data_IF_741912575643
#
_entry.id   IF_741912575643
#
_cell.length_a   1.000
_cell.length_b   1.000
_cell.length_c   1.000
_cell.angle_alpha   90.00
_cell.angle_beta   90.00
_cell.angle_gamma   90.00
#
_symmetry.space_group_name_H-M   'P 1'
#
loop_
_entity.id
_entity.type
_entity.pdbx_description
1 polymer ?
#
# COMPACT_ATOMS: atom_id res chain seq x y z
N UNK A 1 7.03 -8.49 19.76
CA UNK A 1 6.27 -7.33 19.68
C UNK A 1 7.29 -6.20 18.67
N UNK A 2 6.57 -6.41 17.66
CA UNK A 2 7.78 -5.46 17.11
C UNK A 2 7.75 -4.05 16.87
N UNK A 3 8.48 -2.92 17.32
CA UNK A 3 8.16 -1.91 17.49
C UNK A 3 7.73 -0.77 16.25
N UNK A 4 6.95 -0.52 16.35
CA UNK A 4 6.51 0.67 15.05
C UNK A 4 6.86 2.04 15.03
N UNK A 5 8.31 2.50 15.07
CA UNK A 5 8.31 3.82 14.89
C UNK A 5 7.70 4.41 13.74
N UNK A 6 6.77 5.49 14.16
CA UNK A 6 6.06 6.23 13.73
C UNK A 6 6.84 7.66 13.45
N UNK A 7 6.50 8.17 12.53
CA UNK A 7 6.94 9.50 12.46
C UNK A 7 5.81 10.88 12.92
N UNK A 8 5.74 11.88 13.82
CA UNK A 8 4.60 13.02 13.81
C UNK A 8 5.34 14.28 13.35
N UNK A 9 4.32 14.86 12.57
CA UNK A 9 4.87 16.15 12.08
C UNK A 9 3.95 16.92 13.25
N UNK A 10 4.54 18.53 13.40
CA UNK A 10 3.57 19.50 14.17
C UNK A 10 3.97 20.78 13.59
N UNK A 11 3.44 21.45 13.57
CA UNK A 11 3.72 22.83 13.27
C UNK A 11 3.75 24.11 14.20
N UNK A 12 4.74 24.69 14.33
CA UNK A 12 4.91 25.51 15.03
C UNK A 12 5.09 26.99 14.80
N UNK A 13 4.53 28.45 15.10
CA UNK A 13 3.99 29.15 14.69
C UNK A 13 5.24 30.39 14.97
N UNK A 14 5.80 30.38 15.89
CA UNK A 14 6.88 31.35 16.88
C UNK A 14 8.21 30.88 17.76
N UNK A 15 8.69 30.01 17.48
CA UNK A 15 10.11 29.85 17.65
C UNK A 15 10.84 30.34 16.87
N UNK A 16 12.34 31.20 17.63
CA UNK A 16 13.29 31.74 17.19
C UNK A 16 14.17 30.94 16.82
N UNK A 17 14.10 29.61 17.00
CA UNK A 17 15.39 28.74 16.65
C UNK A 17 14.50 27.42 16.37
N UNK A 18 15.24 26.74 15.41
CA UNK A 18 15.08 25.38 14.96
C UNK A 18 15.10 24.31 16.34
N UNK A 19 15.74 24.27 17.50
CA UNK A 19 15.64 23.70 18.82
C UNK A 19 14.49 23.97 19.77
N UNK A 20 14.15 25.75 19.63
CA UNK A 20 13.01 25.83 20.59
C UNK A 20 11.85 25.30 19.66
N UNK A 21 11.79 24.92 18.49
CA UNK A 21 10.67 24.70 17.85
C UNK A 21 10.30 23.15 17.55
N UNK A 22 11.11 22.28 17.96
CA UNK A 22 11.32 20.90 18.42
C UNK A 22 10.79 20.52 20.49
N UNK A 23 11.45 21.19 20.94
CA UNK A 23 11.08 21.36 22.31
C UNK A 23 9.47 22.03 22.17
N UNK A 24 9.55 22.88 21.74
CA UNK A 24 7.74 23.61 21.80
C UNK A 24 6.86 22.23 21.22
N UNK A 25 7.10 21.70 19.81
CA UNK A 25 6.47 20.21 19.43
C UNK A 25 6.71 19.40 20.39
N UNK A 26 7.59 18.91 20.75
CA UNK A 26 7.23 17.83 21.98
C UNK A 26 6.99 18.10 23.03
N UNK A 27 6.95 19.36 23.58
CA UNK A 27 5.79 19.85 24.47
C UNK A 27 4.06 19.40 23.98
N UNK A 28 3.99 20.28 22.93
CA UNK A 28 2.56 20.37 22.38
C UNK A 28 2.04 18.94 22.36
N UNK A 29 2.63 18.12 22.15
CA UNK A 29 2.26 16.64 21.72
C UNK A 29 2.21 15.56 23.31
N UNK A 30 2.55 16.40 24.10
CA UNK A 30 2.89 15.66 25.32
C UNK A 30 1.74 15.88 25.86
N UNK A 31 0.93 17.50 26.13
CA UNK A 31 -0.05 18.14 26.63
C UNK A 31 -1.39 17.15 26.48
N UNK A 32 -1.72 16.34 25.47
CA UNK A 32 -3.37 15.04 25.47
C UNK A 32 -2.92 13.83 24.95
N UNK A 33 -3.25 13.23 25.39
CA UNK A 33 -3.53 11.80 25.04
C UNK A 33 -4.19 11.40 23.60
N UNK A 34 -4.95 12.91 23.14
CA UNK A 34 -5.79 12.36 22.12
C UNK A 34 -5.39 13.26 21.27
N UNK A 35 -4.45 14.38 21.34
CA UNK A 35 -3.95 14.98 20.46
C UNK A 35 -2.51 14.41 19.46
N UNK A 36 -2.14 13.32 20.01
CA UNK A 36 -1.22 11.88 19.43
C UNK A 36 -1.58 11.75 18.45
N UNK A 37 -2.18 10.94 18.30
CA UNK A 37 -3.52 10.68 17.09
C UNK A 37 -4.16 11.11 15.78
N UNK A 38 -4.31 12.40 16.75
CA UNK A 38 -4.59 13.20 16.05
C UNK A 38 -3.85 13.89 14.95
N UNK A 39 -3.11 14.87 15.50
CA UNK A 39 -1.52 15.41 14.98
C UNK A 39 -1.04 14.18 14.12
N UNK A 40 -0.50 12.89 14.02
CA UNK A 40 -0.04 12.13 13.44
C UNK A 40 -1.01 11.75 12.48
N UNK A 41 -2.10 12.18 12.29
CA UNK A 41 -2.96 11.94 11.10
C UNK A 41 -3.76 13.20 10.39
N UNK A 42 -3.42 14.17 10.94
CA UNK A 42 -3.32 15.29 10.40
C UNK A 42 -2.36 15.72 9.81
N UNK A 43 -2.35 15.51 8.22
CA UNK A 43 -1.39 16.15 7.38
C UNK A 43 -1.19 17.32 7.30
N UNK A 44 -0.14 18.29 7.82
CA UNK A 44 -0.09 19.37 7.58
C UNK A 44 -0.21 20.09 6.34
N UNK A 45 -0.95 20.02 5.56
CA UNK A 45 -1.50 20.65 4.30
C UNK A 45 -1.55 21.96 4.19
N UNK A 46 -1.75 22.63 5.36
CA UNK A 46 -1.49 23.95 5.24
C UNK A 46 -0.39 24.34 5.67
N UNK A 47 0.99 23.89 5.76
CA UNK A 47 2.30 24.15 6.35
C UNK A 47 2.96 24.38 4.51
N UNK A 48 3.59 25.56 4.02
CA UNK A 48 4.52 25.75 3.24
C UNK A 48 5.98 25.94 3.44
N UNK A 49 6.27 24.77 2.98
CA UNK A 49 7.74 24.65 3.49
C UNK A 49 8.32 25.71 2.71
N UNK A 50 9.37 26.59 3.17
CA UNK A 50 10.85 27.35 2.29
C UNK A 50 11.33 26.72 1.70
N UNK A 51 11.87 25.46 1.84
CA UNK A 51 12.51 25.00 1.31
C UNK A 51 11.75 23.36 0.66
N UNK A 52 12.16 22.69 -0.42
CA UNK A 52 11.34 21.69 -1.34
C UNK A 52 11.89 19.95 -0.24
N UNK A 53 11.07 19.63 -0.08
CA UNK A 53 11.16 18.15 0.98
C UNK A 53 12.70 17.45 0.27
N UNK A 54 12.79 17.24 -1.07
CA UNK A 54 14.12 16.92 -1.73
C UNK A 54 15.55 17.44 -0.99
N UNK A 55 15.41 19.01 -0.91
CA UNK A 55 16.17 19.59 -0.24
C UNK A 55 16.36 19.87 1.48
N UNK A 56 15.11 19.59 1.90
CA UNK A 56 14.80 19.19 3.36
C UNK A 56 15.71 17.66 4.03
N UNK A 57 15.28 16.51 2.97
CA UNK A 57 16.37 15.71 3.59
C UNK A 57 17.90 15.71 2.80
N UNK A 58 18.11 16.56 2.06
CA UNK A 58 19.55 16.42 2.29
C UNK A 58 20.26 17.49 3.20
N UNK A 59 19.57 18.03 3.40
CA UNK A 59 19.77 18.99 4.80
C UNK A 59 19.39 18.96 5.97
N UNK A 60 19.10 17.90 6.25
CA UNK A 60 18.87 17.00 7.50
C UNK A 60 20.32 16.37 8.06
N UNK A 61 20.92 16.29 6.75
CA UNK A 61 22.30 16.25 8.03
C UNK A 61 23.57 17.29 7.76
N UNK A 62 23.04 19.00 7.34
CA UNK A 62 23.33 19.78 7.81
C UNK A 62 22.73 20.81 9.08
N UNK A 63 23.42 21.31 9.59
CA UNK A 63 23.51 22.52 11.11
C UNK A 63 22.60 22.97 10.51
N UNK A 64 21.31 24.22 10.76
CA UNK A 64 20.83 24.18 11.92
C UNK A 64 19.63 22.95 12.24
N UNK A 65 19.51 21.91 11.12
CA UNK A 65 18.10 21.21 10.91
C UNK A 65 18.32 19.86 11.80
N UNK A 66 19.59 19.86 12.35
CA UNK A 66 19.75 18.37 13.69
C UNK A 66 19.78 19.53 14.81
N UNK A 67 18.71 19.58 15.64
CA UNK A 67 18.75 19.53 16.98
C UNK A 67 17.91 18.56 17.72
N UNK A 68 18.48 17.96 18.80
CA UNK A 68 17.63 16.83 19.18
C UNK A 68 17.60 15.70 18.64
N UNK A 69 18.67 14.91 19.58
CA UNK A 69 18.65 13.52 19.45
C UNK A 69 19.06 12.47 17.67
N UNK A 70 19.17 13.38 16.80
CA UNK A 70 19.45 12.99 15.06
C UNK A 70 18.44 12.31 14.51
N UNK A 71 16.74 12.31 15.08
CA UNK A 71 15.45 12.00 15.31
C UNK A 71 14.25 12.99 15.17
N UNK A 72 14.97 13.59 14.96
CA UNK A 72 14.09 14.99 14.61
C UNK A 72 14.39 16.20 13.75
N UNK A 73 13.72 16.63 13.15
CA UNK A 73 13.79 17.59 11.79
C UNK A 73 12.94 19.03 12.13
N UNK A 74 13.33 20.28 12.03
CA UNK A 74 12.65 21.28 11.85
C UNK A 74 12.96 22.31 10.17
N UNK A 75 12.02 22.38 10.02
CA UNK A 75 11.35 22.94 8.46
C UNK A 75 10.91 24.28 8.39
N UNK A 76 11.48 25.07 8.13
CA UNK A 76 11.48 26.56 8.39
C UNK A 76 10.25 26.47 7.06
N UNK A 77 9.17 27.21 7.22
CA UNK A 77 7.65 27.42 6.90
C UNK A 77 7.87 28.92 6.29
N UNK A 78 6.65 29.15 5.43
CA UNK A 78 6.51 30.73 4.90
C UNK A 78 4.96 30.96 5.34
N UNK A 79 4.46 32.05 5.33
CA UNK A 79 3.18 32.31 5.60
C UNK A 79 2.25 31.79 4.35
N UNK A 80 0.53 31.94 4.89
CA UNK A 80 -0.08 31.09 3.50
C UNK A 80 -0.07 32.64 2.34
N UNK A 81 0.40 33.81 2.96
CA UNK A 81 0.26 34.92 1.77
C UNK A 81 1.32 35.09 0.99
N UNK A 82 2.48 33.79 1.41
CA UNK A 82 3.59 34.03 0.45
C UNK A 82 3.73 32.69 -0.01
N UNK A 83 3.01 32.24 0.04
CA UNK A 83 2.67 30.71 -0.36
C UNK A 83 2.18 30.85 -2.23
N UNK A 84 2.89 30.28 -2.92
CA UNK A 84 2.08 30.29 -4.30
C UNK A 84 1.70 28.71 -4.89
N UNK A 85 0.44 28.68 -4.89
CA UNK A 85 -0.41 27.36 -5.08
C UNK A 85 -0.63 27.00 -6.79
N UNK A 86 -0.28 26.07 -7.02
CA UNK A 86 0.01 25.77 -8.82
C UNK A 86 -0.80 24.17 -8.77
N UNK A 87 -2.26 24.23 -9.50
CA UNK A 87 -2.34 22.95 -9.56
C UNK A 87 -1.79 22.87 -11.28
N UNK A 88 -1.44 21.62 -11.26
CA UNK A 88 -1.04 21.41 -12.66
C UNK A 88 -1.46 19.68 -13.22
N UNK A 89 -1.51 19.20 -14.57
CA UNK A 89 -2.09 17.92 -14.74
C UNK A 89 -0.94 17.28 -14.92
N UNK A 90 -0.38 15.85 -15.01
CA UNK A 90 0.65 14.90 -15.23
C UNK A 90 -0.04 13.55 -15.62
N UNK A 91 0.61 13.03 -16.58
CA UNK A 91 0.54 12.24 -17.29
C UNK A 91 1.69 10.73 -16.40
N UNK A 92 1.04 9.91 -15.77
CA UNK A 92 1.21 8.92 -15.46
C UNK A 92 1.33 7.42 -15.91
N UNK A 93 2.76 6.79 -16.04
CA UNK A 93 2.32 5.50 -16.56
C UNK A 93 2.55 4.59 -15.58
N UNK A 94 1.52 3.40 -14.70
CA UNK A 94 1.11 2.92 -13.49
C UNK A 94 1.08 1.30 -13.63
N UNK A 95 1.17 0.56 -12.76
CA UNK A 95 1.65 -0.72 -13.29
C UNK A 95 0.19 -1.27 -13.24
N UNK A 96 -0.06 -2.46 -13.80
CA UNK A 96 -1.86 -2.76 -13.48
C UNK A 96 -2.53 -3.30 -12.11
N UNK A 97 -1.37 -3.24 -11.56
CA UNK A 97 -1.88 -3.17 -9.86
C UNK A 97 -2.00 -2.20 -9.26
N UNK A 98 -1.73 -0.96 -9.54
CA UNK A 98 -2.36 0.04 -9.14
C UNK A 98 -3.59 0.70 -9.52
N UNK A 99 -3.31 0.07 -10.80
CA UNK A 99 -4.73 0.46 -11.31
C UNK A 99 -6.04 0.17 -10.67
N UNK A 100 -5.90 -1.11 -10.41
CA UNK A 100 -6.85 -1.79 -9.56
C UNK A 100 -7.14 -1.24 -7.96
N UNK A 101 -5.74 -0.55 -7.49
CA UNK A 101 -6.18 0.20 -6.24
C UNK A 101 -6.86 1.44 -6.51
N UNK A 102 -6.41 1.86 -7.45
CA UNK A 102 -6.96 3.28 -8.10
C UNK A 102 -8.68 3.24 -8.49
N UNK A 103 -8.93 2.46 -8.84
CA UNK A 103 -9.92 1.85 -9.01
C UNK A 103 -11.25 1.36 -7.71
N UNK A 104 -10.28 1.02 -6.67
CA UNK A 104 -11.31 0.92 -5.50
C UNK A 104 -11.15 2.03 -4.73
N UNK A 105 -10.26 3.22 -5.32
CA UNK A 105 -10.23 4.21 -4.24
C UNK A 105 -8.81 4.72 -3.46
N UNK A 106 -7.91 3.25 -3.47
CA UNK A 106 -6.56 3.40 -2.65
C UNK A 106 -5.35 3.78 -3.53
N UNK A 107 -5.11 5.36 -3.09
CA UNK A 107 -3.93 6.04 -3.70
C UNK A 107 -3.22 6.23 -3.19
N UNK A 108 -2.81 5.44 -2.01
CA UNK A 108 -1.75 5.49 -0.80
C UNK A 108 -0.03 5.29 -2.15
N UNK A 109 -0.17 4.56 -2.81
CA UNK A 109 1.13 4.27 -3.54
C UNK A 109 1.28 5.79 -4.25
N UNK A 110 0.16 6.33 -4.76
CA UNK A 110 0.28 7.81 -5.64
C UNK A 110 1.16 8.75 -5.18
N UNK A 111 0.29 8.87 -3.60
CA UNK A 111 0.72 10.29 -2.62
C UNK A 111 2.33 10.26 -2.84
N UNK A 112 2.78 8.91 -2.48
CA UNK A 112 4.48 8.70 -2.43
C UNK A 112 5.46 8.81 -3.35
N UNK A 113 4.43 8.23 -4.48
CA UNK A 113 5.34 8.57 -5.85
C UNK A 113 5.27 9.85 -6.57
N UNK A 114 4.06 10.42 -6.12
CA UNK A 114 4.44 12.17 -6.28
C UNK A 114 5.36 12.89 -5.56
N UNK A 115 5.24 12.35 -4.58
CA UNK A 115 6.32 13.49 -3.65
C UNK A 115 7.63 13.45 -4.17
N UNK A 116 7.84 12.10 -4.55
CA UNK A 116 9.43 11.70 -5.22
C UNK A 116 9.26 12.38 -6.32
N UNK A 117 8.90 12.49 -7.47
CA UNK A 117 8.70 12.76 -8.57
C UNK A 117 8.93 14.09 -8.89
N UNK A 118 8.22 15.05 -8.12
CA UNK A 118 7.92 16.15 -8.39
C UNK A 118 8.47 16.78 -7.75
N UNK A 119 9.50 16.59 -6.85
CA UNK A 119 10.09 17.26 -5.73
C UNK A 119 10.12 18.70 -5.29
N UNK A 120 8.39 18.95 -4.76
CA UNK A 120 7.57 20.09 -4.47
C UNK A 120 6.65 19.05 -3.15
N UNK A 121 6.28 20.60 -2.73
CA UNK A 121 5.25 20.06 -1.06
C UNK A 121 4.04 19.68 -2.21
N UNK A 122 3.46 18.46 -2.35
CA UNK A 122 2.31 18.22 -2.87
C UNK A 122 1.31 18.31 -1.53
N UNK A 123 0.77 19.06 -1.75
CA UNK A 123 -0.97 19.37 -1.04
C UNK A 123 -2.15 19.05 -0.86
N UNK A 124 -2.05 18.37 -2.40
CA UNK A 124 -3.23 17.54 -3.03
C UNK A 124 -3.26 16.75 -4.23
N UNK A 125 -3.72 16.09 -4.70
CA UNK A 125 -3.76 15.45 -6.24
C UNK A 125 -5.05 14.59 -5.86
N UNK A 126 -5.88 14.55 -7.57
CA UNK A 126 -7.08 14.24 -7.58
C UNK A 126 -6.62 13.24 -9.58
N UNK A 127 -7.66 12.57 -9.30
CA UNK A 127 -7.25 11.52 -10.54
C UNK A 127 -8.33 12.23 -11.29
N UNK A 128 -8.05 12.41 -12.74
CA UNK A 128 -9.09 13.25 -13.62
C UNK A 128 -9.13 11.81 -14.17
N UNK A 129 -8.31 11.03 -14.81
CA UNK A 129 -8.66 9.96 -15.53
C UNK A 129 -8.16 8.47 -15.33
N UNK A 130 -8.76 7.35 -15.31
CA UNK A 130 -8.20 6.09 -15.10
C UNK A 130 -8.19 5.40 -16.88
N UNK A 131 -7.87 4.81 -17.42
CA UNK A 131 -7.39 3.66 -18.12
C UNK A 131 -8.97 3.22 -18.02
N UNK A 132 -10.20 3.46 -19.48
CA UNK A 132 -11.66 2.19 -19.11
C UNK A 132 -10.73 0.82 -19.20
N UNK A 133 -12.08 0.53 -18.08
CA UNK A 133 -11.85 -1.11 -18.44
C UNK A 133 -11.74 -2.04 -19.36
N UNK A 134 -11.46 -2.39 -20.06
CA UNK A 134 -11.70 -3.63 -20.74
C UNK A 134 -12.88 -4.47 -20.70
N UNK A 135 -13.42 -4.66 -22.10
CA UNK A 135 -14.81 -5.93 -21.68
C UNK A 135 -13.89 -7.34 -21.06
N UNK A 136 -14.72 -7.78 -20.45
CA UNK A 136 -14.40 -9.13 -19.68
C UNK A 136 -14.40 -10.09 -21.05
N UNK A 137 -13.86 -10.91 -20.97
CA UNK A 137 -13.90 -12.24 -21.80
C UNK A 137 -13.94 -13.84 -21.28
N UNK A 138 -15.15 -14.30 -21.70
CA UNK A 138 -15.15 -15.60 -21.30
C UNK A 138 -13.97 -16.57 -22.03
N UNK A 139 -13.23 -17.51 -21.73
CA UNK A 139 -12.76 -18.72 -21.68
C UNK A 139 -13.20 -19.70 -21.52
N UNK A 140 -13.98 -20.68 -22.63
CA UNK A 140 -14.38 -22.07 -22.14
C UNK A 140 -12.73 -22.91 -21.77
N UNK A 141 -12.55 -22.97 -20.58
CA UNK A 141 -11.68 -23.94 -20.35
C UNK A 141 -12.24 -25.55 -21.11
N UNK A 142 -11.91 -25.38 -22.57
CA UNK A 142 -12.39 -26.94 -22.97
C UNK A 142 -11.09 -27.85 -23.02
N UNK A 143 -11.77 -29.35 -22.75
CA UNK A 143 -10.74 -30.20 -21.85
C UNK A 143 -11.55 -31.59 -21.76
N UNK A 144 -11.25 -32.29 -21.83
CA UNK A 144 -12.09 -33.95 -21.58
C UNK A 144 -12.22 -33.80 -19.86
N UNK A 145 -12.83 -34.07 -19.60
CA UNK A 145 -13.56 -34.52 -18.42
C UNK A 145 -13.73 -35.84 -17.85
N UNK A 146 -12.54 -36.29 -17.14
CA UNK A 146 -12.47 -37.62 -16.82
C UNK A 146 -12.89 -37.90 -15.48
N UNK A 147 -13.47 -39.15 -15.51
CA UNK A 147 -13.43 -38.95 -13.64
C UNK A 147 -12.52 -39.86 -13.40
N UNK A 148 -11.97 -39.74 -11.91
CA UNK A 148 -10.64 -40.39 -11.25
C UNK A 148 -11.09 -40.69 -10.16
N UNK A 149 -10.85 -41.63 -9.14
CA UNK A 149 -11.07 -41.96 -7.81
C UNK A 149 -10.01 -41.80 -6.97
N UNK A 150 -10.38 -41.51 -5.88
CA UNK A 150 -9.26 -40.99 -4.88
C UNK A 150 -9.87 -41.71 -3.38
N UNK A 151 -9.08 -41.88 -2.73
CA UNK A 151 -9.17 -42.90 -0.99
C UNK A 151 -9.00 -41.66 -0.36
N UNK A 152 -10.05 -41.61 0.90
CA UNK A 152 -10.11 -40.74 2.18
C UNK A 152 -10.40 -41.18 3.06
N UNK A 153 -10.18 -40.58 4.08
CA UNK A 153 -10.98 -41.06 5.23
C UNK A 153 -12.30 -40.27 5.36
N UNK A 154 -13.07 -40.60 6.20
CA UNK A 154 -14.01 -40.42 6.21
C UNK A 154 -13.95 -38.85 6.98
N UNK A 155 -14.60 -37.94 6.55
CA UNK A 155 -14.81 -36.21 6.55
C UNK A 155 -13.66 -36.15 5.71
N UNK A 156 -13.05 -35.97 4.44
CA UNK A 156 -12.14 -35.97 3.23
C UNK A 156 -10.74 -35.82 3.46
N UNK A 157 -10.27 -36.20 4.59
CA UNK A 157 -8.64 -36.30 4.84
C UNK A 157 -7.99 -37.25 3.57
N UNK A 158 -7.50 -36.36 2.22
CA UNK A 158 -7.16 -37.66 1.28
C UNK A 158 -5.85 -38.38 2.42
N UNK A 159 -5.80 -39.52 0.92
CA UNK A 159 -4.33 -40.28 1.11
C UNK A 159 -3.77 -41.10 -0.30
N UNK A 160 -2.63 -40.46 -0.41
CA UNK A 160 -2.19 -41.02 -1.84
C UNK A 160 -2.56 -39.92 -2.88
N UNK A 161 -2.63 -40.80 -4.43
CA UNK A 161 -2.97 -40.10 -6.05
C UNK A 161 -3.83 -40.08 -6.11
N UNK A 162 -4.50 -39.76 -7.24
CA UNK A 162 -5.74 -40.19 -8.24
C UNK A 162 -5.81 -41.23 -9.31
N UNK A 163 -6.66 -42.19 -8.72
CA UNK A 163 -6.61 -43.30 -9.26
C UNK A 163 -8.03 -43.69 -11.23
N UNK A 164 -7.54 -44.42 -12.06
CA UNK A 164 -8.58 -44.99 -13.09
C UNK A 164 -9.53 -44.95 -13.42
N UNK A 165 -9.73 -45.92 -12.20
CA UNK A 165 -10.66 -46.67 -12.19
C UNK A 165 -11.13 -46.95 -10.27
N UNK A 166 -12.36 -47.24 -9.89
CA UNK A 166 -12.87 -47.08 -8.71
C UNK A 166 -12.09 -48.69 -8.37
N UNK A 167 -11.89 -49.74 -9.13
CA UNK A 167 -10.94 -51.22 -8.89
C UNK A 167 -9.75 -50.43 -8.47
N UNK A 168 -9.18 -49.97 -9.00
CA UNK A 168 -7.70 -49.70 -8.44
C UNK A 168 -7.56 -48.76 -7.35
N UNK A 169 -8.74 -47.70 -6.93
CA UNK A 169 -8.69 -47.41 -5.63
C UNK A 169 -8.83 -48.13 -4.38
N UNK A 170 -10.05 -48.79 -4.99
CA UNK A 170 -10.72 -50.12 -3.94
C UNK A 170 -9.43 -50.64 -3.61
N UNK A 171 -8.62 -51.36 -4.79
CA UNK A 171 -7.74 -52.04 -4.19
C UNK A 171 -6.28 -51.92 -3.49
N UNK A 172 -6.34 -50.29 -3.87
CA UNK A 172 -5.29 -49.23 -2.59
C UNK A 172 -5.69 -48.94 -1.42
N UNK A 173 -6.85 -48.66 -1.08
CA UNK A 173 -7.97 -48.48 0.10
C UNK A 173 -7.30 -49.75 0.86
N UNK A 174 -8.20 -51.37 0.27
CA UNK A 174 -7.59 -52.33 0.76
C UNK A 174 -6.14 -52.75 1.73
N UNK A 175 -4.87 -52.13 0.44
CA UNK A 175 -3.35 -52.15 0.83
C UNK A 175 -3.10 -51.19 2.07
N UNK A 176 -4.05 -50.03 2.17
CA UNK A 176 -3.34 -49.08 3.12
C UNK A 176 -4.40 -49.89 4.02
N UNK A 177 -5.20 -50.08 4.48
CA UNK A 177 -6.22 -50.60 5.79
C UNK A 177 -5.39 -51.97 6.37
N UNK A 178 -4.67 -52.50 5.29
CA UNK A 178 -4.22 -54.05 5.88
C UNK A 178 -2.69 -53.68 6.39
N UNK A 179 -2.20 -52.55 5.62
CA UNK A 179 -0.67 -52.36 6.11
C UNK A 179 -0.75 -51.42 7.65
N UNK A 180 -2.12 -50.94 8.04
CA UNK A 180 -1.99 -50.14 9.36
C UNK A 180 -3.46 -50.60 10.10
N UNK A 181 -3.05 -50.92 10.87
CA UNK A 181 -4.86 -51.42 11.85
C UNK A 181 -5.10 -51.08 12.27
N UNK A 182 -4.54 -49.42 12.88
CA UNK A 182 -5.33 -48.05 13.35
C UNK A 182 -6.34 -47.76 12.37
N UNK A 183 -5.99 -47.88 10.86
CA UNK A 183 -7.30 -47.27 10.19
C UNK A 183 -8.47 -48.04 9.71
N UNK A 184 -9.63 -47.38 10.63
CA UNK A 184 -10.95 -48.41 10.95
C UNK A 184 -11.57 -47.99 9.53
N UNK A 185 -11.41 -47.10 8.24
CA UNK A 185 -12.66 -46.60 7.29
C UNK A 185 -11.94 -45.72 6.39
N UNK A 186 -11.81 -46.09 5.29
CA UNK A 186 -11.48 -45.27 4.16
C UNK A 186 -12.92 -45.21 3.40
N UNK A 187 -12.91 -44.29 2.62
CA UNK A 187 -13.97 -43.68 1.45
C UNK A 187 -13.06 -44.19 -0.02
N UNK A 188 -13.66 -44.03 -0.62
CA UNK A 188 -13.91 -44.14 -2.44
C UNK A 188 -14.27 -43.00 -2.75
N UNK A 189 -14.10 -42.35 -3.53
CA UNK A 189 -14.60 -40.78 -4.19
C UNK A 189 -14.73 -40.63 -5.30
N UNK A 190 -15.32 -40.29 -6.59
CA UNK A 190 -14.87 -39.84 -7.30
C UNK A 190 -15.02 -38.70 -7.61
N UNK A 191 -14.06 -38.29 -8.24
CA UNK A 191 -13.66 -36.56 -8.51
C UNK A 191 -13.76 -36.16 -10.38
N UNK A 192 -14.59 -35.75 -10.69
CA UNK A 192 -14.27 -35.04 -11.98
C UNK A 192 -13.38 -34.22 -11.85
N UNK A 193 -11.77 -34.74 -12.77
CA UNK A 193 -10.74 -33.70 -13.04
C UNK A 193 -11.22 -33.62 -14.54
N UNK A 194 -10.10 -32.75 -14.66
CA UNK A 194 -9.97 -31.85 -16.15
C UNK A 194 -8.68 -32.53 -16.32
N UNK A 195 -8.37 -32.71 -17.25
CA UNK A 195 -6.79 -33.03 -17.95
C UNK A 195 -5.75 -31.18 -18.29
N UNK A 196 -6.67 -29.98 -18.17
CA UNK A 196 -6.00 -28.86 -18.03
C UNK A 196 -6.00 -28.60 -16.62
N UNK A 197 -6.13 -29.58 -15.85
CA UNK A 197 -5.55 -29.05 -14.72
C UNK A 197 -6.41 -27.94 -14.00
N UNK A 198 -7.43 -27.16 -14.76
CA UNK A 198 -8.31 -26.10 -14.14
C UNK A 198 -9.73 -26.45 -13.48
N UNK A 199 -9.94 -26.60 -12.70
CA UNK A 199 -11.63 -26.92 -11.87
C UNK A 199 -12.74 -26.15 -12.89
N UNK A 200 -12.15 -24.55 -12.93
CA UNK A 200 -13.22 -23.90 -13.47
C UNK A 200 -13.66 -24.43 -15.16
N UNK A 201 -15.13 -24.20 -15.37
CA UNK A 201 -15.42 -24.52 -16.55
C UNK A 201 -15.11 -23.49 -17.30
N UNK A 202 -15.35 -22.33 -17.15
CA UNK A 202 -15.08 -21.19 -17.98
C UNK A 202 -14.42 -20.47 -17.05
N UNK A 203 -12.94 -19.74 -17.64
CA UNK A 203 -12.61 -19.09 -17.35
C UNK A 203 -12.81 -16.90 -18.02
N UNK A 204 -14.10 -16.36 -16.82
CA UNK A 204 -13.74 -14.99 -17.12
C UNK A 204 -12.69 -14.01 -16.61
N UNK A 205 -11.98 -13.27 -17.60
CA UNK A 205 -10.66 -12.26 -17.10
C UNK A 205 -11.01 -10.88 -17.99
N UNK A 206 -10.38 -10.20 -17.25
CA UNK A 206 -10.31 -8.67 -18.23
C UNK A 206 -8.55 -8.54 -18.67
N UNK A 207 -8.86 -8.49 -19.93
CA UNK A 207 -7.63 -8.52 -20.84
C UNK A 207 -6.76 -7.08 -20.06
N UNK A 208 -5.48 -7.11 -19.59
CA UNK A 208 -4.79 -5.63 -19.35
C UNK A 208 -5.20 -4.58 -19.95
N UNK A 209 -5.10 -3.17 -19.80
CA UNK A 209 -5.05 -2.20 -20.63
C UNK A 209 -3.78 -1.96 -21.37
N UNK A 210 -4.17 -1.81 -23.19
CA UNK A 210 -2.90 -1.49 -23.43
C UNK A 210 -1.48 -0.42 -22.86
N UNK A 211 -2.48 0.66 -22.61
CA UNK A 211 -1.64 1.56 -22.04
C UNK A 211 -2.72 2.12 -20.43
N UNK A 212 -1.31 1.92 -19.53
CA UNK A 212 -1.44 2.25 -18.11
C UNK A 212 -1.36 3.32 -17.91
N UNK A 213 -1.55 4.62 -18.53
CA UNK A 213 -1.48 5.89 -18.69
C UNK A 213 -2.69 6.31 -17.48
N UNK A 214 -2.46 7.21 -16.64
CA UNK A 214 -3.95 7.80 -15.48
C UNK A 214 -3.36 9.40 -15.89
N UNK A 215 -4.04 10.21 -15.36
CA UNK A 215 -3.69 11.31 -15.50
C UNK A 215 -4.53 11.88 -14.27
N UNK A 216 -3.47 13.10 -13.94
CA UNK A 216 -4.02 13.24 -12.19
C UNK A 216 -3.77 15.00 -12.29
N UNK A 217 -4.31 15.30 -11.43
CA UNK A 217 -3.87 16.92 -11.39
C UNK A 217 -3.19 16.68 -9.80
N UNK A 218 -2.09 17.97 -9.59
CA UNK A 218 -1.71 17.82 -8.66
C UNK A 218 -1.33 19.55 -8.37
N UNK A 219 -1.73 19.65 -7.03
CA UNK A 219 -1.56 20.90 -6.44
C UNK A 219 -0.33 21.08 -6.12
N UNK A 220 0.52 21.82 -6.08
CA UNK A 220 1.73 21.78 -5.48
C UNK A 220 1.64 23.16 -4.72
N UNK A 221 2.55 23.44 -3.63
CA UNK A 221 2.87 24.61 -3.02
C UNK A 221 4.35 25.26 -2.95
N UNK A 222 4.87 26.46 -3.65
CA UNK A 222 6.38 27.13 -3.61
C UNK A 222 6.21 28.59 -2.96
N UNK A 223 7.03 28.68 -1.79
CA UNK A 223 7.30 29.77 -1.55
C UNK A 223 7.84 31.15 -2.98
N UNK A 224 7.40 32.16 -2.75
CA UNK A 224 7.03 33.39 -3.25
C UNK A 224 8.78 33.90 -3.13
N UNK A 225 9.76 34.40 -3.80
CA UNK A 225 10.86 35.01 -4.21
C UNK A 225 10.97 35.90 -3.09
N UNK A 226 12.13 35.71 -2.29
CA UNK A 226 12.08 36.16 -1.27
C UNK A 226 11.28 36.35 0.64
N UNK A 227 10.41 35.17 0.13
CA UNK A 227 9.29 34.84 1.51
C UNK A 227 10.15 34.67 2.84
N UNK A 228 9.61 35.23 3.46
CA UNK A 228 10.19 35.53 4.94
C UNK A 228 9.82 34.30 5.96
N UNK A 229 10.96 33.24 6.42
CA UNK A 229 10.39 32.38 7.19
C UNK A 229 9.08 32.93 8.47
N UNK A 230 8.07 32.12 8.68
CA UNK A 230 7.23 32.38 9.40
C UNK A 230 6.73 31.85 10.45
N UNK A 231 7.42 30.24 10.61
CA UNK A 231 7.17 29.23 11.39
C UNK A 231 8.31 28.36 11.27
N UNK A 232 7.67 26.89 11.45
CA UNK A 232 8.36 26.30 11.52
C UNK A 232 7.52 24.79 11.52
N UNK A 233 7.64 23.53 10.29
CA UNK A 233 7.04 22.32 10.46
C UNK A 233 8.44 21.26 11.40
N UNK A 234 7.76 20.75 12.66
CA UNK A 234 8.61 20.03 12.85
C UNK A 234 8.61 18.76 12.77
N UNK A 235 8.96 17.68 12.17
CA UNK A 235 8.59 16.39 12.63
C UNK A 235 9.63 15.48 13.51
N UNK A 236 8.93 14.64 14.26
CA UNK A 236 10.09 13.98 15.06
C UNK A 236 9.06 12.20 14.89
N UNK A 237 10.41 11.08 15.54
CA UNK A 237 9.91 10.16 15.49
C UNK A 237 9.26 9.81 16.82
N UNK A 238 8.44 9.52 17.39
CA UNK A 238 7.55 8.63 18.58
C UNK A 238 7.34 6.77 18.33
N UNK A 239 7.60 6.47 19.65
CA UNK A 239 7.68 4.73 19.92
C UNK A 239 6.22 4.98 20.89
N UNK A 240 5.73 3.84 20.25
CA UNK A 240 4.31 3.54 20.60
C UNK A 240 4.58 2.45 21.74
#
# INVERSE_FOLDING_TARGET
>A
MGHNTETSFVAIAQAATPGLAIREAVNHWNDTERNRYEDAREGHSDTHPLMTPAAAERSMNEEPFRVYDGKSVAIPTCADADAVEKTTKHKLTVSAEDLVQFRRGNTWALTERLRKDLGHTVISFGIVSLPKARKAVATATEGKATTKYIVSFPGGKTIGTYHDSQSEARAAALATVNADPTISALEVTALIVRDSGSRALVSITRPEAETNEITVNVTTSEPKIGAKQAGWLVGFDYHS
#
